data_IF_072467874406
#
_entry.id   IF_072467874406
#
_cell.length_a   1.000
_cell.length_b   1.000
_cell.length_c   1.000
_cell.angle_alpha   90.00
_cell.angle_beta   90.00
_cell.angle_gamma   90.00
#
_symmetry.space_group_name_H-M   'P 1'
#
loop_
_entity.id
_entity.type
_entity.pdbx_description
1 polymer ?
#
# COMPACT_ATOMS: atom_id res chain seq x y z
N UNK A 1 1.47 14.46 22.30
CA UNK A 1 1.52 13.27 22.16
C UNK A 1 2.15 12.36 21.88
N UNK A 2 2.60 11.08 22.31
CA UNK A 2 3.77 10.38 21.46
C UNK A 2 3.02 10.25 20.20
N UNK A 3 4.07 9.85 18.97
CA UNK A 3 3.93 9.53 17.62
C UNK A 3 2.63 7.91 17.67
N UNK A 4 3.08 7.43 18.45
CA UNK A 4 2.52 6.14 18.50
C UNK A 4 0.98 5.92 19.08
N UNK A 5 0.70 6.57 19.42
CA UNK A 5 -0.81 7.03 19.79
C UNK A 5 -1.79 7.34 18.34
N UNK A 6 -0.80 8.00 17.51
CA UNK A 6 -1.65 8.27 15.97
C UNK A 6 -1.29 7.14 14.95
N UNK A 7 -0.60 6.45 15.40
CA UNK A 7 -0.19 4.74 14.85
C UNK A 7 -1.78 4.07 14.43
N UNK A 8 -2.84 3.96 14.78
CA UNK A 8 -3.99 3.24 14.65
C UNK A 8 -4.95 3.91 14.17
N UNK A 9 -4.53 5.22 14.34
CA UNK A 9 -5.33 6.51 13.39
C UNK A 9 -5.07 6.16 11.70
N UNK A 10 -3.40 6.24 11.96
CA UNK A 10 -2.70 6.10 10.49
C UNK A 10 -3.07 5.13 9.77
N UNK A 11 -2.82 4.17 10.02
CA UNK A 11 -3.25 2.87 10.04
C UNK A 11 -4.63 2.32 9.21
N UNK A 12 -5.76 2.88 10.18
CA UNK A 12 -6.98 2.66 9.82
C UNK A 12 -7.50 3.92 8.19
N UNK A 13 -6.52 4.89 7.46
CA UNK A 13 -6.06 5.69 6.77
C UNK A 13 -5.96 4.78 5.33
N UNK A 14 -4.37 4.31 6.44
CA UNK A 14 -3.78 3.45 4.84
C UNK A 14 -4.84 2.20 4.83
N UNK A 15 -5.32 1.49 5.77
CA UNK A 15 -6.36 0.30 5.52
C UNK A 15 -7.21 0.54 4.45
N UNK A 16 -7.95 1.78 4.94
CA UNK A 16 -9.18 2.19 3.59
C UNK A 16 -8.42 2.54 2.60
N UNK A 17 -7.62 2.55 1.73
CA UNK A 17 -6.50 2.65 0.77
C UNK A 17 -7.02 1.54 -0.12
N UNK A 18 -6.36 0.61 0.63
CA UNK A 18 -6.44 -0.90 0.31
C UNK A 18 -7.78 -1.91 -0.21
N UNK A 19 -8.66 -1.49 1.03
CA UNK A 19 -9.66 -1.91 1.11
C UNK A 19 -10.82 -2.16 -0.03
N UNK A 20 -11.19 -1.12 -0.87
CA UNK A 20 -11.69 -0.75 -1.90
C UNK A 20 -11.20 -2.23 -2.74
N UNK A 21 -10.53 -2.58 -2.65
CA UNK A 21 -9.47 -3.67 -3.77
C UNK A 21 -9.89 -5.26 -2.92
N UNK A 22 -10.38 -5.24 -2.27
CA UNK A 22 -10.36 -6.66 -1.92
C UNK A 22 -11.68 -7.39 -2.56
N UNK A 23 -12.41 -6.52 -3.35
CA UNK A 23 -13.44 -7.18 -4.32
C UNK A 23 -13.03 -7.65 -5.39
N UNK A 24 -11.61 -7.32 -5.95
CA UNK A 24 -11.02 -8.56 -6.24
C UNK A 24 -9.84 -8.94 -5.87
N UNK A 25 -9.22 -8.82 -5.27
CA UNK A 25 -7.99 -9.55 -4.29
C UNK A 25 -8.42 -10.21 -3.10
N UNK A 26 -7.54 -11.25 -2.22
CA UNK A 26 -7.48 -11.95 -1.85
C UNK A 26 -6.93 -11.22 -0.36
N UNK A 27 -8.28 -11.00 0.84
CA UNK A 27 -7.80 -10.29 2.35
C UNK A 27 -6.95 -11.44 2.63
N UNK A 28 -5.21 -11.64 3.06
CA UNK A 28 -4.60 -12.57 3.97
C UNK A 28 -4.66 -11.99 4.92
N UNK A 29 -4.10 -10.64 5.29
CA UNK A 29 -4.26 -10.68 7.07
C UNK A 29 -5.35 -9.70 7.13
N UNK A 30 -5.75 -10.06 8.55
CA UNK A 30 -7.15 -8.36 8.74
C UNK A 30 -6.77 -8.44 10.20
N UNK A 31 -6.26 -7.83 10.49
CA UNK A 31 -6.12 -7.75 12.24
C UNK A 31 -5.78 -5.58 12.60
N UNK A 32 -6.00 -5.88 13.50
CA UNK A 32 -5.30 -4.65 14.64
C UNK A 32 -4.21 -3.91 13.77
N UNK A 33 -3.52 -4.23 13.89
CA UNK A 33 -2.18 -4.04 13.70
C UNK A 33 -1.84 -4.34 11.55
N UNK A 34 -2.57 -4.84 11.34
CA UNK A 34 -2.06 -5.38 9.71
C UNK A 34 -3.26 -5.92 9.12
N UNK A 35 -3.02 -5.43 7.67
CA UNK A 35 -4.22 -5.53 6.88
C UNK A 35 -3.18 -6.29 5.26
N UNK A 36 -3.43 -6.96 4.84
CA UNK A 36 -2.93 -7.78 3.53
C UNK A 36 -3.61 -7.96 2.75
N UNK A 37 -3.67 -8.04 1.26
CA UNK A 37 -3.99 -8.38 -0.05
C UNK A 37 -3.04 -9.01 -0.68
N UNK A 38 -3.39 -10.30 -1.70
CA UNK A 38 -2.75 -10.84 -2.45
C UNK A 38 -3.50 -10.57 -3.51
N UNK A 39 -2.84 -11.09 -4.90
CA UNK A 39 -3.36 -11.14 -5.93
C UNK A 39 -4.00 -12.28 -6.40
N UNK A 40 -4.66 -12.77 -7.63
CA UNK A 40 -5.36 -14.41 -7.87
C UNK A 40 -3.71 -14.98 -8.41
N UNK A 41 -3.76 -16.15 -8.29
CA UNK A 41 -2.28 -16.79 -8.97
C UNK A 41 -2.21 -16.39 -10.54
N UNK A 42 -0.76 -16.35 -10.59
CA UNK A 42 -0.37 -15.48 -11.68
C UNK A 42 0.05 -16.66 -12.35
N UNK A 43 -0.70 -16.93 -13.68
CA UNK A 43 0.06 -18.02 -14.78
C UNK A 43 1.45 -17.79 -15.50
N UNK A 44 1.67 -16.69 -15.11
CA UNK A 44 2.81 -16.08 -15.65
C UNK A 44 3.97 -16.21 -14.75
N UNK A 45 3.96 -16.05 -13.46
CA UNK A 45 4.67 -15.89 -12.44
C UNK A 45 4.52 -17.75 -11.69
N UNK A 46 3.67 -18.01 -12.07
CA UNK A 46 3.37 -19.47 -11.72
C UNK A 46 2.96 -19.62 -9.82
N UNK A 47 2.56 -18.38 -9.26
CA UNK A 47 2.46 -18.61 -7.94
C UNK A 47 1.20 -17.03 -7.62
N UNK A 48 0.69 -17.04 -6.93
CA UNK A 48 -0.13 -15.91 -5.98
C UNK A 48 0.67 -14.88 -5.77
N UNK A 49 0.91 -13.85 -6.42
CA UNK A 49 1.53 -12.75 -6.12
C UNK A 49 0.81 -11.69 -4.77
N UNK A 50 1.56 -11.42 -4.25
CA UNK A 50 1.50 -10.11 -3.25
C UNK A 50 1.06 -8.79 -3.36
N UNK A 51 -0.18 -8.52 -3.44
CA UNK A 51 -0.74 -7.06 -3.86
C UNK A 51 -0.21 -6.04 -2.96
N UNK A 52 -0.49 -5.83 -1.62
CA UNK A 52 -0.37 -4.65 -1.09
C UNK A 52 -0.41 -5.13 0.64
N UNK A 53 -0.09 -4.07 1.39
CA UNK A 53 -0.40 -4.18 2.81
C UNK A 53 -0.18 -2.89 3.62
N UNK A 54 -0.75 -3.04 4.48
CA UNK A 54 -0.89 -1.98 5.51
C UNK A 54 0.13 -2.36 7.17
N UNK A 55 0.74 -2.20 7.73
CA UNK A 55 1.34 -2.84 8.95
C UNK A 55 1.79 -1.75 10.05
N UNK A 56 1.33 -1.35 11.12
CA UNK A 56 2.41 -0.61 12.07
C UNK A 56 3.30 -1.55 12.73
N UNK A 57 4.28 -0.85 12.76
CA UNK A 57 6.02 -1.26 12.72
C UNK A 57 5.83 -0.08 14.37
N UNK A 58 7.07 -0.63 14.75
CA UNK A 58 7.49 0.19 16.12
C UNK A 58 7.50 1.99 16.25
N UNK A 59 8.23 2.04 14.85
CA UNK A 59 8.89 3.83 14.89
C UNK A 59 7.74 4.31 13.85
N UNK A 60 6.66 3.53 13.26
CA UNK A 60 6.11 4.06 11.60
C UNK A 60 4.74 3.35 11.32
N UNK A 61 4.11 3.09 10.56
CA UNK A 61 3.01 2.79 9.72
C UNK A 61 3.37 2.53 8.18
N UNK A 62 3.87 0.88 7.84
CA UNK A 62 4.34 0.89 6.47
C UNK A 62 2.88 0.52 5.73
N UNK A 63 3.31 0.94 4.41
CA UNK A 63 2.38 0.85 3.38
C UNK A 63 2.98 -0.13 2.26
N UNK A 64 2.86 -1.13 1.46
CA UNK A 64 3.56 -1.83 0.93
C UNK A 64 2.67 -1.61 -0.20
N UNK A 65 3.52 -1.32 -1.43
CA UNK A 65 2.71 -1.81 -2.76
C UNK A 65 3.12 -2.26 -3.97
N UNK A 66 2.94 -3.79 -3.98
CA UNK A 66 3.72 -4.63 -5.04
C UNK A 66 3.94 -3.59 -6.34
N UNK A 67 3.08 -3.22 -6.88
CA UNK A 67 2.59 -3.00 -8.78
C UNK A 67 3.93 -1.67 -8.60
N UNK A 68 3.96 -1.34 -7.52
CA UNK A 68 5.54 0.28 -8.07
C UNK A 68 6.53 -0.63 -7.99
N UNK A 69 6.66 -1.76 -7.09
CA UNK A 69 7.76 -2.60 -7.84
C UNK A 69 8.31 -3.42 -8.88
N UNK A 70 6.98 -3.62 -9.52
CA UNK A 70 6.94 -4.29 -11.03
C UNK A 70 6.75 -3.46 -12.41
N UNK A 71 6.04 -2.28 -11.76
CA UNK A 71 6.10 -1.16 -12.44
C UNK A 71 6.65 0.17 -12.26
N UNK A 72 8.18 0.15 -12.10
CA UNK A 72 8.68 1.68 -11.34
C UNK A 72 7.73 2.94 -12.25
N UNK A 73 7.45 2.76 -13.42
CA UNK A 73 6.64 4.07 -14.32
C UNK A 73 5.77 4.73 -13.36
N UNK A 74 5.21 3.63 -12.70
CA UNK A 74 3.97 4.32 -11.78
C UNK A 74 4.57 5.29 -10.65
N UNK A 75 5.74 5.61 -10.44
CA UNK A 75 6.27 6.52 -9.36
C UNK A 75 6.43 7.71 -9.95
N UNK A 76 6.83 7.98 -11.25
CA UNK A 76 7.04 8.90 -12.38
C UNK A 76 6.62 10.17 -12.02
N UNK A 77 5.17 10.44 -11.82
CA UNK A 77 4.26 11.50 -11.48
C UNK A 77 4.24 11.68 -10.24
N UNK A 78 4.65 11.19 -8.85
CA UNK A 78 4.44 11.54 -7.64
C UNK A 78 4.94 12.82 -7.26
N UNK A 79 4.47 13.49 -6.28
CA UNK A 79 5.02 14.23 -5.20
C UNK A 79 6.80 14.01 -4.80
N UNK A 80 7.56 15.11 -4.67
CA UNK A 80 8.39 14.54 -4.08
C UNK A 80 8.34 14.33 -2.61
N UNK A 81 7.14 15.05 -1.89
CA UNK A 81 6.90 14.74 -0.74
C UNK A 81 6.24 13.12 -0.21
N UNK A 82 5.47 12.71 -1.45
CA UNK A 82 5.47 11.28 -1.25
C UNK A 82 6.63 10.57 -1.54
N UNK A 83 7.23 10.75 -1.99
CA UNK A 83 8.78 9.59 -2.48
C UNK A 83 9.49 10.03 -1.81
N UNK A 84 9.35 10.99 -0.27
CA UNK A 84 10.38 11.03 0.61
C UNK A 84 9.77 10.01 2.12
N UNK A 85 8.47 9.59 1.34
CA UNK A 85 7.77 8.91 2.62
C UNK A 85 8.21 7.11 1.87
N UNK A 86 9.29 6.79 0.68
CA UNK A 86 9.29 5.95 -0.06
C UNK A 86 10.55 5.12 1.21
N UNK A 87 10.75 4.10 1.78
CA UNK A 87 11.80 3.34 2.33
C UNK A 87 12.13 1.85 1.66
N UNK A 88 13.03 1.73 0.43
CA UNK A 88 12.69 0.76 -0.88
C UNK A 88 12.43 0.87 -1.79
N UNK A 89 11.79 0.03 -2.88
CA UNK A 89 10.93 0.27 -4.10
C UNK A 89 9.83 0.13 -4.21
N UNK A 90 8.79 -0.68 -3.15
CA UNK A 90 7.54 -0.60 -2.86
C UNK A 90 7.15 -0.07 -1.06
N UNK A 91 7.49 0.24 -0.62
CA UNK A 91 7.22 0.68 0.86
C UNK A 91 6.97 2.51 0.99
N UNK A 92 5.94 2.72 1.54
CA UNK A 92 5.64 3.55 2.23
C UNK A 92 5.75 4.09 3.95
N UNK A 93 6.54 4.91 4.12
CA UNK A 93 6.60 4.95 5.98
C UNK A 93 6.02 6.22 6.51
N UNK A 94 4.66 6.01 7.12
CA UNK A 94 4.24 7.14 7.87
C UNK A 94 3.83 7.47 9.43
N UNK A 95 4.37 8.70 10.00
CA UNK A 95 4.44 8.60 11.03
C UNK A 95 3.05 9.46 11.55
N UNK A 96 1.93 10.18 10.91
CA UNK A 96 1.34 10.56 10.89
C UNK A 96 0.36 10.83 9.74
N UNK A 97 -1.16 11.74 10.25
CA UNK A 97 -2.21 11.47 9.00
C UNK A 97 -1.57 12.40 7.99
N UNK A 98 -1.08 12.67 6.78
CA UNK A 98 -1.14 13.77 5.66
C UNK A 98 -2.08 13.09 4.85
N UNK A 99 -2.92 14.21 4.86
CA UNK A 99 -4.41 13.65 3.95
C UNK A 99 -4.11 14.14 2.74
N UNK A 100 -2.89 15.15 1.94
CA UNK A 100 -2.76 15.22 0.78
C UNK A 100 -1.90 14.13 0.25
N UNK A 101 -0.92 13.45 1.17
CA UNK A 101 -0.43 12.81 1.03
C UNK A 101 -1.07 11.23 0.41
N UNK A 102 -2.06 10.92 1.43
CA UNK A 102 -2.53 9.80 1.68
C UNK A 102 -3.62 9.75 0.22
N UNK A 103 -4.29 11.08 -0.27
CA UNK A 103 -5.04 10.87 -1.11
C UNK A 103 -4.15 10.67 -2.69
N UNK A 104 -3.19 10.63 -2.86
CA UNK A 104 -2.08 10.81 -3.67
C UNK A 104 -1.91 9.04 -3.72
N UNK A 105 -1.49 8.68 -2.47
CA UNK A 105 -1.27 7.13 -2.37
C UNK A 105 -2.21 6.29 -2.61
N UNK A 106 -3.74 6.72 -2.25
CA UNK A 106 -4.87 6.09 -2.97
C UNK A 106 -5.24 6.30 -4.57
N UNK A 107 -4.55 7.55 -5.41
CA UNK A 107 -4.75 7.29 -6.48
C UNK A 107 -3.46 6.65 -7.28
N UNK A 108 -2.25 6.27 -6.36
CA UNK A 108 -0.97 5.73 -7.39
C UNK A 108 -2.08 4.01 -6.52
N UNK A 109 -2.66 3.50 -5.45
CA UNK A 109 -2.90 2.32 -5.87
C UNK A 109 -3.91 1.89 -6.57
N UNK A 110 -5.18 2.77 -6.78
CA UNK A 110 -5.71 2.72 -7.96
C UNK A 110 -4.97 2.20 -9.23
N UNK A 111 -3.81 3.12 -9.72
CA UNK A 111 -3.41 2.68 -10.74
C UNK A 111 -2.66 1.42 -10.77
N UNK A 112 -1.97 1.19 -9.94
CA UNK A 112 -1.18 -0.01 -9.23
C UNK A 112 -2.20 -1.16 -9.36
N UNK A 113 -3.18 -0.87 -8.83
CA UNK A 113 -4.34 -2.18 -9.30
C UNK A 113 -4.65 -2.51 -10.80
N UNK A 114 -4.80 -1.50 -11.37
CA UNK A 114 -4.85 -1.61 -13.23
C UNK A 114 -3.91 -2.12 -13.36
N UNK A 115 -3.23 -1.85 -13.30
CA UNK A 115 -1.70 -2.34 -14.24
C UNK A 115 -1.52 -3.76 -13.60
N UNK A 116 -1.34 -4.27 -12.18
CA UNK A 116 -1.57 -5.67 -12.24
C UNK A 116 -2.71 -6.45 -12.27
N UNK A 117 -3.43 -6.12 -12.74
CA UNK A 117 -4.88 -6.94 -12.81
C UNK A 117 -4.68 -7.16 -14.58
N UNK A 118 -3.86 -6.18 -14.70
CA UNK A 118 -3.92 -6.78 -16.79
C UNK A 118 -2.91 -7.25 -17.08
N UNK A 119 -1.22 -7.14 -16.03
CA UNK A 119 -0.63 -8.23 -16.64
C UNK A 119 -0.29 -9.62 -16.34
N UNK A 120 -1.28 -9.93 -15.13
CA UNK A 120 -1.44 -11.50 -14.81
C UNK A 120 -2.64 -11.68 -15.00
#
# INVERSE_FOLDING_TARGET
>A
MPASESFPIVFAKLRAILKPHAKTLTVTVDTADAYSLDGPFSEKWKRTLFFGSAQIKKNYVSFYLMPVYMFPQLLKNISPELKKRMQGKSCFNFKKVEPELLKELAALTKSGAARFKKEN
#
